data_IF_410209625933
#
_entry.id   IF_410209625933
#
_cell.length_a   1.000
_cell.length_b   1.000
_cell.length_c   1.000
_cell.angle_alpha   90.00
_cell.angle_beta   90.00
_cell.angle_gamma   90.00
#
_symmetry.space_group_name_H-M   'P 1'
#
loop_
_entity.id
_entity.type
_entity.pdbx_description
1 polymer ?
#
# COMPACT_ATOMS: atom_id res chain seq x y z
N UNK A 1 25.31 -37.98 66.34
CA UNK A 1 25.78 -37.37 65.30
C UNK A 1 24.74 -37.94 63.84
N UNK A 2 23.66 -37.51 64.00
CA UNK A 2 22.39 -38.04 62.84
C UNK A 2 21.46 -36.98 62.29
N UNK A 3 21.90 -35.75 62.02
CA UNK A 3 21.70 -34.44 61.36
C UNK A 3 21.77 -34.21 60.36
N UNK A 4 23.78 -34.51 59.93
CA UNK A 4 24.32 -33.91 58.75
C UNK A 4 23.72 -34.98 57.88
N UNK A 5 22.94 -36.45 57.67
CA UNK A 5 22.51 -37.34 56.94
C UNK A 5 21.15 -36.91 55.86
N UNK A 6 20.62 -35.54 56.27
CA UNK A 6 19.10 -35.42 56.07
C UNK A 6 19.42 -33.89 54.95
N UNK A 7 20.48 -32.97 55.73
CA UNK A 7 20.81 -31.85 55.15
C UNK A 7 21.61 -31.72 53.63
N UNK A 8 22.73 -33.08 53.04
CA UNK A 8 22.84 -33.36 51.77
C UNK A 8 22.04 -33.35 50.84
N UNK A 9 21.07 -34.16 51.07
CA UNK A 9 20.26 -34.76 49.93
C UNK A 9 19.44 -32.86 49.61
N UNK A 10 19.30 -32.23 50.45
CA UNK A 10 18.34 -31.06 50.15
C UNK A 10 19.39 -30.32 50.21
N UNK A 11 20.32 -29.47 49.56
CA UNK A 11 21.57 -28.88 49.49
C UNK A 11 21.67 -29.38 47.90
N UNK A 12 21.47 -30.33 47.64
CA UNK A 12 21.65 -31.12 46.41
C UNK A 12 20.66 -30.66 45.63
N UNK A 13 19.58 -30.74 45.93
CA UNK A 13 18.45 -30.57 45.25
C UNK A 13 17.93 -29.00 45.40
N UNK A 14 18.78 -28.39 46.11
CA UNK A 14 18.33 -26.82 46.31
C UNK A 14 19.71 -26.52 45.08
N UNK A 15 20.84 -26.85 44.55
CA UNK A 15 21.89 -26.77 43.89
C UNK A 15 21.27 -27.06 42.41
N UNK A 16 20.40 -28.17 42.12
CA UNK A 16 19.94 -28.55 40.82
C UNK A 16 18.87 -27.70 40.95
N UNK A 17 17.84 -27.27 41.85
CA UNK A 17 16.92 -26.07 41.64
C UNK A 17 17.50 -24.97 41.13
N UNK A 18 18.73 -24.35 41.70
CA UNK A 18 19.10 -22.58 41.33
C UNK A 18 20.14 -22.87 39.72
N UNK A 19 20.79 -24.64 39.98
CA UNK A 19 21.41 -24.41 37.65
C UNK A 19 19.29 -24.17 37.02
N UNK A 20 18.87 -24.90 37.13
CA UNK A 20 17.56 -25.41 36.39
C UNK A 20 16.74 -23.57 36.03
N UNK A 21 16.67 -23.02 37.11
CA UNK A 21 16.25 -21.41 37.40
C UNK A 21 17.29 -20.39 36.57
N UNK A 22 18.65 -21.02 36.57
CA UNK A 22 19.32 -19.87 36.14
C UNK A 22 19.38 -20.19 34.45
N UNK A 23 19.34 -21.49 33.94
CA UNK A 23 19.22 -21.91 32.82
C UNK A 23 17.93 -21.08 32.02
N UNK A 24 16.92 -21.29 33.08
CA UNK A 24 16.04 -20.55 32.75
C UNK A 24 15.57 -19.23 32.47
N UNK A 25 16.51 -18.50 33.49
CA UNK A 25 16.44 -17.10 33.51
C UNK A 25 17.34 -16.67 31.99
N UNK A 26 18.52 -17.43 31.89
CA UNK A 26 19.17 -16.84 30.52
C UNK A 26 18.14 -17.28 29.48
N UNK A 27 17.80 -18.05 29.05
CA UNK A 27 16.64 -18.30 28.23
C UNK A 27 15.67 -17.42 28.17
N UNK A 28 15.34 -17.00 28.96
CA UNK A 28 14.17 -15.79 28.93
C UNK A 28 14.88 -14.56 28.47
N UNK A 29 16.20 -14.09 29.13
CA UNK A 29 16.53 -13.24 28.93
C UNK A 29 17.09 -12.93 27.67
N UNK A 30 17.82 -14.03 27.25
CA UNK A 30 18.87 -13.61 26.05
C UNK A 30 18.30 -14.17 24.84
N UNK A 31 17.65 -15.34 24.79
CA UNK A 31 17.64 -16.24 23.87
C UNK A 31 16.43 -16.10 23.08
N UNK A 32 15.20 -15.89 23.94
CA UNK A 32 13.98 -15.32 23.67
C UNK A 32 13.59 -14.05 22.56
N UNK A 33 14.47 -12.98 23.38
CA UNK A 33 14.40 -12.02 22.72
C UNK A 33 15.00 -11.68 21.43
N UNK A 34 16.25 -12.20 21.18
CA UNK A 34 16.53 -12.86 19.82
C UNK A 34 15.91 -13.42 19.19
N UNK A 35 15.19 -14.25 19.39
CA UNK A 35 14.44 -15.35 18.35
C UNK A 35 13.40 -14.33 17.70
N UNK A 36 12.40 -13.42 18.85
CA UNK A 36 11.54 -12.72 18.56
C UNK A 36 12.29 -11.35 17.30
N UNK A 37 13.20 -10.97 17.32
CA UNK A 37 13.42 -9.86 17.10
C UNK A 37 14.08 -10.56 14.75
N UNK A 38 14.52 -11.91 15.01
CA UNK A 38 14.94 -12.21 13.92
C UNK A 38 13.47 -12.35 13.39
N UNK A 39 12.47 -12.93 13.86
CA UNK A 39 11.10 -13.35 13.07
C UNK A 39 10.35 -12.10 13.06
N UNK A 40 10.57 -10.84 13.59
CA UNK A 40 10.36 -9.83 12.90
C UNK A 40 10.93 -9.16 11.76
N UNK A 41 12.15 -9.00 11.89
CA UNK A 41 12.91 -8.54 10.80
C UNK A 41 12.35 -9.29 9.48
N UNK A 42 12.28 -10.59 9.33
CA UNK A 42 11.57 -11.75 8.62
C UNK A 42 10.14 -11.18 8.33
N UNK A 43 9.19 -11.07 8.85
CA UNK A 43 8.01 -10.58 8.75
C UNK A 43 8.05 -9.20 7.96
N UNK A 44 8.72 -7.68 9.16
CA UNK A 44 9.08 -6.94 8.02
C UNK A 44 9.31 -6.76 6.66
N UNK A 45 10.39 -7.59 6.22
CA UNK A 45 10.81 -8.15 5.20
C UNK A 45 9.95 -8.47 4.03
N UNK A 46 9.22 -9.37 4.40
CA UNK A 46 7.73 -10.00 3.23
C UNK A 46 6.81 -9.43 3.51
N UNK A 47 6.45 -8.31 4.23
CA UNK A 47 5.50 -7.17 4.47
C UNK A 47 6.24 -6.58 3.11
N UNK A 48 7.36 -5.52 3.31
CA UNK A 48 8.01 -4.80 2.43
C UNK A 48 7.96 -5.40 0.99
N UNK A 49 7.97 -6.76 0.57
CA UNK A 49 8.09 -7.11 -0.67
C UNK A 49 6.34 -7.39 -0.89
N UNK A 50 5.70 -7.31 -0.20
CA UNK A 50 4.51 -7.66 -0.85
C UNK A 50 3.52 -6.51 -0.97
N UNK A 51 4.05 -5.39 0.00
CA UNK A 51 3.69 -3.80 -0.59
C UNK A 51 4.69 -3.17 -2.05
N UNK A 52 5.93 -3.73 -2.39
CA UNK A 52 6.21 -3.59 -3.22
C UNK A 52 5.54 -3.97 -4.46
N UNK A 53 5.60 -5.57 -4.26
CA UNK A 53 4.65 -6.31 -4.99
C UNK A 53 3.47 -5.37 -5.65
N UNK A 54 2.77 -5.08 -4.69
CA UNK A 54 1.10 -4.80 -4.86
C UNK A 54 1.46 -3.51 -5.79
N UNK A 55 2.41 -2.35 -5.08
CA UNK A 55 2.58 -0.86 -5.97
C UNK A 55 2.55 -1.18 -7.31
N UNK A 56 3.71 -2.39 -7.54
CA UNK A 56 4.09 -2.44 -9.05
C UNK A 56 3.21 -3.04 -9.82
N UNK A 57 1.52 -3.56 -9.20
CA UNK A 57 0.74 -4.67 -10.18
C UNK A 57 -0.45 -3.66 -10.16
N UNK A 58 -0.35 -2.30 -9.22
CA UNK A 58 -1.13 -0.64 -9.54
C UNK A 58 -0.71 -0.29 -10.61
N UNK A 59 0.86 -0.19 -10.87
CA UNK A 59 1.50 0.40 -11.85
C UNK A 59 1.16 0.25 -13.35
N UNK A 60 1.62 -1.39 -13.24
CA UNK A 60 0.77 -2.22 -14.67
C UNK A 60 -0.67 -2.13 -14.87
N UNK A 61 -1.16 -2.13 -13.73
CA UNK A 61 -2.97 -2.19 -14.20
C UNK A 61 -3.21 -0.43 -14.65
N UNK A 62 -2.79 0.61 -14.34
CA UNK A 62 -2.41 1.79 -15.06
C UNK A 62 -2.11 1.70 -16.20
N UNK A 63 -0.81 1.32 -16.33
CA UNK A 63 -0.40 1.28 -17.56
C UNK A 63 -1.21 0.75 -18.88
N UNK A 64 -1.22 -0.30 -17.89
CA UNK A 64 -2.34 -1.71 -19.53
C UNK A 64 -3.71 -0.98 -19.34
N UNK A 65 -4.32 -0.57 -18.28
CA UNK A 65 -6.01 -0.18 -18.93
C UNK A 65 -6.99 -1.61 -19.77
N UNK A 66 -6.61 -2.19 -18.74
CA UNK A 66 -7.14 -3.43 -19.33
C UNK A 66 -7.74 -4.36 -18.44
N UNK A 67 -8.96 -4.79 -18.43
CA UNK A 67 -9.48 -5.83 -17.28
C UNK A 67 -8.58 -6.77 -16.79
N UNK A 68 -8.69 -6.62 -15.38
CA UNK A 68 -7.65 -7.70 -14.28
C UNK A 68 -7.89 -7.40 -12.73
N UNK A 69 -7.63 -8.54 -12.69
CA UNK A 69 -8.01 -9.07 -11.24
C UNK A 69 -6.97 -9.47 -10.43
N UNK A 70 -6.08 -8.53 -9.17
CA UNK A 70 -5.04 -9.20 -8.97
C UNK A 70 -5.31 -9.30 -7.21
N UNK A 71 -4.66 -10.25 -6.54
CA UNK A 71 -4.61 -9.90 -4.99
C UNK A 71 -3.53 -10.28 -4.26
N UNK A 72 -2.54 -9.52 -3.38
CA UNK A 72 -1.52 -9.44 -2.94
C UNK A 72 -1.82 -10.00 -1.60
N UNK A 73 -1.16 -11.39 -0.42
CA UNK A 73 -1.46 -11.29 0.56
C UNK A 73 -0.33 -10.38 1.14
N UNK A 74 -0.26 -10.18 2.05
CA UNK A 74 0.49 -9.01 3.12
C UNK A 74 0.46 -9.68 4.52
N UNK A 75 1.27 -10.48 5.45
CA UNK A 75 1.62 -10.97 6.53
C UNK A 75 0.99 -9.94 7.61
N UNK A 76 0.16 -9.78 8.65
CA UNK A 76 -0.20 -8.65 9.76
C UNK A 76 0.45 -9.16 10.90
N UNK A 77 0.96 -10.03 10.65
CA UNK A 77 1.65 -10.70 12.59
C UNK A 77 2.86 -11.23 12.39
N UNK A 78 3.76 -11.27 13.34
CA UNK A 78 5.18 -11.59 13.48
C UNK A 78 5.50 -12.54 14.66
N UNK A 79 6.58 -12.67 15.08
CA UNK A 79 6.68 -13.49 16.17
C UNK A 79 6.44 -14.99 17.16
N UNK A 80 5.67 -15.30 16.29
CA UNK A 80 5.53 -16.36 16.49
C UNK A 80 6.82 -17.54 16.47
N UNK A 81 6.87 -17.59 17.92
CA UNK A 81 7.79 -18.66 18.52
C UNK A 81 6.80 -19.64 19.65
N UNK A 82 7.90 -21.25 19.51
CA UNK A 82 7.14 -22.42 20.04
C UNK A 82 6.61 -22.12 21.51
N UNK A 83 6.76 -21.06 22.36
CA UNK A 83 7.39 -21.02 23.59
C UNK A 83 6.24 -19.62 23.87
N UNK A 84 6.36 -19.01 22.96
CA UNK A 84 5.32 -17.93 23.15
C UNK A 84 4.42 -17.06 22.51
N UNK A 85 3.15 -17.23 23.19
CA UNK A 85 1.88 -16.71 22.33
C UNK A 85 1.76 -15.32 22.25
N UNK A 86 2.79 -14.14 22.82
CA UNK A 86 2.62 -12.69 22.12
C UNK A 86 3.51 -12.33 21.26
N UNK A 87 2.29 -11.88 20.13
CA UNK A 87 2.41 -11.64 18.92
C UNK A 87 2.51 -10.45 18.56
N UNK A 88 3.33 -9.89 17.52
CA UNK A 88 2.81 -8.64 16.48
C UNK A 88 2.01 -8.71 16.27
N UNK A 89 1.30 -7.57 15.88
CA UNK A 89 0.21 -7.12 14.10
C UNK A 89 0.13 -5.86 13.68
N UNK A 90 -0.68 -6.34 12.93
CA UNK A 90 -0.61 -5.26 11.74
C UNK A 90 -2.37 -4.33 11.27
N UNK A 91 -1.61 -3.37 10.71
CA UNK A 91 -3.58 -2.89 10.55
C UNK A 91 -2.68 -2.74 8.83
N UNK A 92 -4.02 -2.86 7.79
CA UNK A 92 -3.78 -2.42 6.10
C UNK A 92 -4.77 -1.28 6.47
N UNK A 93 -4.62 0.01 5.60
CA UNK A 93 -5.42 0.79 5.39
C UNK A 93 -5.50 1.47 3.99
N UNK A 94 -6.32 1.17 3.18
CA UNK A 94 -6.53 2.26 1.96
C UNK A 94 -7.91 3.13 2.15
N UNK A 95 -7.10 4.24 1.69
CA UNK A 95 -8.07 5.59 1.65
C UNK A 95 -8.26 6.09 0.09
N UNK A 96 -9.13 6.58 0.40
CA UNK A 96 -9.78 7.43 -0.86
C UNK A 96 -8.85 8.60 -0.92
N UNK A 97 -7.91 9.80 -1.47
CA UNK A 97 -7.57 10.93 -1.90
C UNK A 97 -8.97 11.51 -1.92
N UNK A 98 -9.15 12.71 -1.55
CA UNK A 98 -10.41 13.71 -0.99
C UNK A 98 -9.64 14.53 -2.45
N UNK A 99 -9.41 15.15 -3.32
CA UNK A 99 -9.14 15.79 -4.06
C UNK A 99 -8.78 14.76 -5.20
N UNK A 100 -10.11 15.18 -6.73
CA UNK A 100 -9.57 14.06 -7.51
C UNK A 100 -8.31 14.85 -8.45
N UNK A 101 -7.32 14.04 -8.92
CA UNK A 101 -7.04 14.54 -10.06
C UNK A 101 -6.76 15.07 -11.41
N UNK A 102 -8.09 14.50 -11.81
CA UNK A 102 -8.83 15.08 -13.02
C UNK A 102 -10.10 15.10 -12.64
N UNK A 103 -11.05 16.26 -13.46
CA UNK A 103 -12.35 16.18 -13.70
C UNK A 103 -12.63 16.52 -15.49
N UNK A 104 -13.55 15.70 -15.64
CA UNK A 104 -13.80 15.72 -16.75
C UNK A 104 -15.62 16.46 -17.11
N UNK A 105 -15.93 17.53 -17.68
CA UNK A 105 -16.94 18.23 -17.54
C UNK A 105 -17.35 17.78 -19.64
N UNK A 106 -18.66 18.09 -19.44
CA UNK A 106 -19.49 18.08 -20.52
C UNK A 106 -20.38 19.43 -20.46
N UNK A 107 -20.62 20.06 -20.63
CA UNK A 107 -20.97 21.54 -21.25
C UNK A 107 -21.30 22.27 -19.79
N UNK A 108 -20.09 22.17 -19.40
CA UNK A 108 -20.18 23.09 -17.90
C UNK A 108 -20.73 22.17 -17.10
N UNK A 109 -21.20 20.36 -16.52
CA UNK A 109 -21.39 19.76 -16.19
C UNK A 109 -20.80 19.26 -15.60
N UNK A 110 -20.11 18.60 -14.31
CA UNK A 110 -18.92 17.53 -13.95
C UNK A 110 -19.92 15.95 -14.27
N UNK A 111 -18.92 14.98 -15.33
CA UNK A 111 -19.45 13.83 -15.49
C UNK A 111 -18.64 13.25 -15.02
N UNK A 112 -17.18 13.12 -15.12
CA UNK A 112 -16.51 11.98 -14.26
C UNK A 112 -15.47 12.97 -13.30
N UNK A 113 -15.54 12.49 -11.93
CA UNK A 113 -14.33 12.80 -10.83
C UNK A 113 -13.49 11.68 -10.83
N UNK A 114 -12.28 12.01 -11.25
CA UNK A 114 -11.28 10.92 -10.77
C UNK A 114 -10.04 11.20 -9.91
N UNK A 115 -10.35 10.06 -9.49
CA UNK A 115 -9.52 9.97 -7.60
C UNK A 115 -8.43 9.36 -7.63
N UNK A 116 -7.66 9.21 -7.08
CA UNK A 116 -6.44 8.04 -6.31
C UNK A 116 -6.37 7.67 -5.24
N UNK A 117 -5.97 7.09 -4.93
CA UNK A 117 -5.87 5.94 -3.43
C UNK A 117 -4.48 6.20 -2.92
N UNK A 118 -4.84 6.57 -1.45
CA UNK A 118 -3.40 5.50 -0.90
C UNK A 118 -3.70 4.38 0.00
N UNK A 119 -2.64 3.22 0.25
CA UNK A 119 -2.95 2.27 1.22
C UNK A 119 -1.36 2.54 1.84
N UNK A 120 -1.58 1.80 3.25
CA UNK A 120 -0.80 2.32 4.51
C UNK A 120 -0.67 0.77 5.53
N UNK A 121 0.11 0.58 5.63
CA UNK A 121 0.62 -0.83 6.62
C UNK A 121 1.19 -0.14 7.50
N UNK A 122 0.78 -0.30 9.09
CA UNK A 122 1.59 -0.01 10.38
C UNK A 122 1.59 -1.23 11.14
N UNK A 123 2.54 -1.75 11.89
CA UNK A 123 2.73 -2.58 12.84
C UNK A 123 1.96 -2.03 14.25
N UNK A 124 1.21 -3.13 15.35
CA UNK A 124 0.98 -2.90 16.19
C UNK A 124 1.80 -4.09 17.01
N UNK A 125 2.61 -3.28 18.23
CA UNK A 125 3.11 -3.85 19.17
C UNK A 125 4.15 -4.93 18.41
N UNK A 126 5.04 -4.28 18.00
CA UNK A 126 6.18 -5.00 17.22
C UNK A 126 7.75 -5.14 17.98
N UNK A 127 8.41 -5.77 17.94
CA UNK A 127 9.33 -6.64 19.14
C UNK A 127 10.98 -5.90 17.94
N UNK A 128 10.79 -5.22 17.21
CA UNK A 128 12.18 -4.78 16.83
C UNK A 128 12.08 -3.14 16.44
N UNK A 129 11.25 -2.55 15.53
CA UNK A 129 11.46 -1.10 14.46
C UNK A 129 10.25 -0.95 14.45
N UNK A 130 9.45 0.03 15.44
CA UNK A 130 8.34 0.87 14.55
C UNK A 130 8.68 1.34 13.04
N UNK A 131 7.87 0.06 12.54
CA UNK A 131 7.86 0.61 10.81
C UNK A 131 6.58 0.40 10.19
N UNK A 132 6.38 1.71 9.39
CA UNK A 132 4.99 1.50 7.86
C UNK A 132 5.60 1.41 7.05
N UNK A 133 4.40 1.18 6.27
CA UNK A 133 4.90 1.14 4.62
C UNK A 133 3.35 2.00 3.84
N UNK A 134 3.51 2.88 3.46
CA UNK A 134 2.60 3.77 2.53
C UNK A 134 3.10 3.82 0.75
N UNK A 135 1.99 3.20 0.16
CA UNK A 135 2.50 3.39 -1.49
C UNK A 135 1.39 5.18 -1.61
N UNK A 136 1.55 5.80 -1.95
CA UNK A 136 1.27 6.69 -3.27
C UNK A 136 1.89 7.28 -4.02
N UNK A 137 0.82 7.80 -5.12
CA UNK A 137 1.64 8.21 -6.14
C UNK A 137 2.37 7.86 -7.45
N UNK A 138 2.23 6.01 -7.20
CA UNK A 138 3.22 5.09 -8.03
C UNK A 138 4.56 5.59 -7.41
N UNK A 139 4.76 5.28 -6.01
CA UNK A 139 5.71 5.27 -5.41
C UNK A 139 5.66 4.56 -3.78
N UNK A 140 6.62 4.04 -2.94
CA UNK A 140 6.50 3.46 -1.93
C UNK A 140 7.46 4.09 -0.64
N UNK A 141 6.48 4.42 0.20
CA UNK A 141 7.81 4.82 1.77
C UNK A 141 7.33 4.07 2.97
N UNK A 142 8.97 4.67 3.55
CA UNK A 142 8.79 4.31 4.73
C UNK A 142 8.56 4.46 5.87
N UNK A 143 8.03 4.84 6.45
CA UNK A 143 7.57 5.59 7.69
C UNK A 143 7.59 4.83 9.00
N UNK A 144 9.05 5.15 9.99
CA UNK A 144 9.13 5.15 11.31
C UNK A 144 8.14 5.19 12.53
N UNK A 145 7.97 6.57 12.39
CA UNK A 145 6.95 7.08 12.97
C UNK A 145 5.80 8.11 12.04
N UNK A 146 4.04 7.73 12.25
CA UNK A 146 3.33 8.12 11.49
C UNK A 146 3.24 9.94 11.36
N UNK A 147 4.32 10.34 12.18
CA UNK A 147 4.53 11.94 12.27
C UNK A 147 5.30 12.41 11.62
N UNK A 148 6.93 11.45 11.43
CA UNK A 148 7.72 11.97 11.17
C UNK A 148 8.14 12.54 9.79
N UNK A 149 7.13 11.99 8.82
CA UNK A 149 7.15 11.86 7.07
C UNK A 149 8.36 10.64 6.53
N UNK A 150 8.16 10.03 6.19
CA UNK A 150 8.74 8.29 5.76
C UNK A 150 9.75 9.31 4.98
N UNK A 151 10.84 8.08 4.92
CA UNK A 151 11.63 7.41 3.91
C UNK A 151 11.60 6.50 2.58
N UNK A 152 11.99 7.16 1.40
CA UNK A 152 11.37 6.43 0.02
C UNK A 152 12.25 5.34 0.21
N UNK A 153 11.49 4.09 -0.37
CA UNK A 153 11.78 2.82 -0.22
C UNK A 153 12.53 2.53 -1.57
N UNK A 154 11.82 2.78 -2.63
CA UNK A 154 11.99 2.22 -4.01
C UNK A 154 12.86 2.88 -4.76
N UNK A 155 13.16 4.19 -4.24
CA UNK A 155 14.18 5.25 -4.75
C UNK A 155 15.48 5.56 -4.04
N UNK A 156 16.36 6.33 -4.48
CA UNK A 156 17.52 6.64 -3.90
C UNK A 156 17.64 8.17 -4.05
N UNK A 157 17.36 8.52 -4.87
CA UNK A 157 16.76 10.48 -4.66
C UNK A 157 15.78 10.57 -5.43
N UNK A 158 15.58 12.70 -5.17
CA UNK A 158 14.19 12.82 -4.99
C UNK A 158 14.05 12.93 -6.58
N UNK A 159 15.42 12.88 -7.35
CA UNK A 159 15.22 13.24 -8.60
C UNK A 159 14.23 11.87 -9.29
N UNK A 160 14.84 10.34 -9.01
CA UNK A 160 14.49 9.71 -9.39
C UNK A 160 12.85 9.29 -8.59
N UNK A 161 12.30 9.82 -7.23
CA UNK A 161 11.03 9.68 -6.93
C UNK A 161 10.34 10.62 -8.04
N UNK A 162 10.72 11.82 -8.32
CA UNK A 162 10.17 12.74 -9.25
C UNK A 162 9.71 12.20 -10.90
N UNK A 163 10.34 11.35 -11.38
CA UNK A 163 10.52 10.72 -12.70
C UNK A 163 9.17 9.43 -12.46
N UNK A 164 9.21 8.42 -11.22
CA UNK A 164 8.28 7.83 -11.10
C UNK A 164 6.94 8.57 -11.07
N UNK A 165 6.57 9.41 -9.76
CA UNK A 165 5.39 10.11 -10.07
C UNK A 165 5.21 10.66 -11.75
N UNK A 166 6.41 11.22 -12.41
CA UNK A 166 5.88 11.72 -14.02
C UNK A 166 5.60 10.67 -14.26
N UNK A 167 5.96 9.07 -14.85
CA UNK A 167 5.49 8.33 -15.32
C UNK A 167 4.59 7.20 -14.91
N UNK A 168 3.74 7.84 -13.61
CA UNK A 168 2.81 7.12 -13.22
C UNK A 168 1.44 7.98 -13.75
N UNK A 169 1.82 9.50 -13.51
CA UNK A 169 1.12 10.29 -14.19
C UNK A 169 0.98 10.44 -15.63
N UNK A 170 1.56 10.39 -16.52
CA UNK A 170 1.50 9.83 -17.85
C UNK A 170 0.74 9.02 -17.95
N UNK A 171 1.04 7.34 -17.44
CA UNK A 171 0.00 6.03 -17.67
C UNK A 171 -1.33 6.18 -16.81
N UNK A 172 -2.10 7.57 -16.34
CA UNK A 172 -2.84 7.77 -15.92
C UNK A 172 -4.10 8.67 -17.21
N UNK A 173 -3.10 9.15 -18.06
CA UNK A 173 -3.88 9.60 -19.42
C UNK A 173 -3.49 9.64 -20.34
N UNK A 174 -4.05 8.89 -21.87
CA UNK A 174 -3.49 8.87 -22.52
C UNK A 174 -4.60 9.34 -23.95
N UNK A 175 -4.13 10.20 -24.88
CA UNK A 175 -5.19 10.84 -25.81
C UNK A 175 -4.66 10.44 -27.27
N UNK A 176 -5.60 9.63 -27.93
CA UNK A 176 -5.08 10.23 -29.49
C UNK A 176 -6.19 10.28 -30.52
N UNK A 177 -6.19 10.72 -31.14
CA UNK A 177 -6.52 11.03 -32.53
C UNK A 177 -6.44 10.01 -33.57
N UNK A 178 -8.61 9.56 -33.61
CA UNK A 178 -8.69 8.45 -34.90
C UNK A 178 -9.20 9.02 -35.58
N UNK A 179 -8.64 9.39 -36.85
CA UNK A 179 -9.15 10.53 -37.66
C UNK A 179 -9.89 11.64 -37.64
N UNK A 180 -11.26 11.93 -37.63
CA UNK A 180 -12.18 13.36 -37.14
C UNK A 180 -12.42 12.95 -35.22
N UNK A 181 -12.51 11.91 -35.13
CA UNK A 181 -12.89 11.57 -33.46
C UNK A 181 -11.46 11.47 -32.85
N UNK A 182 -11.58 11.35 -31.39
CA UNK A 182 -10.60 11.54 -30.31
C UNK A 182 -11.34 10.34 -29.23
N UNK A 183 -10.16 10.00 -28.60
CA UNK A 183 -10.29 8.71 -27.33
C UNK A 183 -9.23 9.55 -26.57
N UNK A 184 -10.07 9.48 -25.48
CA UNK A 184 -9.40 9.88 -24.14
C UNK A 184 -9.23 8.52 -23.10
N UNK A 185 -8.01 8.02 -23.32
CA UNK A 185 -7.59 6.89 -21.74
C UNK A 185 -7.52 7.19 -20.78
N UNK A 186 -8.52 7.11 -19.48
CA UNK A 186 -7.79 7.70 -18.43
C UNK A 186 -8.56 6.74 -17.11
N UNK A 187 -7.36 6.63 -16.26
CA UNK A 187 -7.34 5.60 -14.72
C UNK A 187 -8.44 6.45 -13.74
N UNK A 188 -9.45 5.77 -13.26
CA UNK A 188 -10.11 6.33 -11.85
C UNK A 188 -9.46 5.03 -10.53
N UNK A 189 -9.42 5.30 -9.71
CA UNK A 189 -8.90 4.53 -8.44
C UNK A 189 -10.23 5.06 -7.33
N UNK A 190 -10.36 3.45 -7.01
CA UNK A 190 -11.75 3.69 -6.25
C UNK A 190 -11.13 2.78 -4.87
N UNK A 191 -11.27 3.60 -3.59
CA UNK A 191 -11.05 2.82 -2.15
C UNK A 191 -12.21 1.60 -2.19
N UNK A 192 -12.33 0.49 -2.08
CA UNK A 192 -13.34 -0.31 -1.27
C UNK A 192 -13.17 -1.11 0.03
N UNK A 193 -13.06 -1.71 0.36
CA UNK A 193 -12.70 -1.84 2.03
C UNK A 193 -11.48 -1.57 2.58
N UNK A 194 -11.73 -0.61 3.37
CA UNK A 194 -10.99 0.53 3.99
C UNK A 194 -9.87 -0.06 5.32
N UNK A 195 -9.92 -1.01 6.12
CA UNK A 195 -9.32 -1.32 7.23
C UNK A 195 -9.60 -2.85 7.13
N UNK A 196 -8.15 -3.20 7.44
CA UNK A 196 -7.96 -4.90 8.33
C UNK A 196 -7.20 -4.86 8.79
N UNK A 197 -7.17 -5.02 10.03
CA UNK A 197 -6.40 -5.04 11.28
C UNK A 197 -6.40 -6.65 11.47
N UNK A 198 -4.91 -7.46 11.83
CA UNK A 198 -5.01 -8.86 12.17
C UNK A 198 -3.80 -8.91 12.98
N UNK A 199 -3.51 -9.90 14.42
CA UNK A 199 -2.72 -9.95 15.41
C UNK A 199 -1.74 -11.38 14.32
N UNK A 200 -2.45 -12.36 13.59
CA UNK A 200 -2.13 -13.60 13.55
C UNK A 200 -2.75 -14.06 12.44
N UNK A 201 -2.57 -13.34 11.44
CA UNK A 201 -3.13 -13.60 10.07
C UNK A 201 -2.50 -12.94 8.71
N UNK A 202 -2.69 -13.30 7.30
CA UNK A 202 -2.39 -12.42 5.91
C UNK A 202 -3.56 -11.35 5.93
N UNK A 203 -3.60 -10.20 5.63
CA UNK A 203 -4.72 -9.20 4.65
C UNK A 203 -4.01 -9.23 3.85
N UNK A 204 -5.16 -9.11 2.96
CA UNK A 204 -5.38 -9.36 1.01
C UNK A 204 -5.55 -7.99 0.94
N UNK A 205 -4.63 -7.65 -0.01
CA UNK A 205 -4.86 -6.30 -0.90
C UNK A 205 -4.97 -6.99 -2.49
N UNK A 206 -6.87 -6.54 -2.53
CA UNK A 206 -7.22 -7.22 -3.81
C UNK A 206 -7.28 -6.03 -4.95
N UNK A 207 -7.19 -6.26 -6.10
CA UNK A 207 -6.93 -4.72 -7.24
C UNK A 207 -7.85 -5.21 -7.88
N UNK A 208 -8.90 -4.99 -8.62
CA UNK A 208 -10.33 -4.79 -9.82
C UNK A 208 -9.91 -3.79 -10.63
N UNK A 209 -9.68 -4.08 -12.18
CA UNK A 209 -9.84 -3.09 -12.61
C UNK A 209 -10.86 -3.57 -13.87
N UNK A 210 -11.31 -2.09 -14.17
CA UNK A 210 -12.73 -2.53 -14.88
C UNK A 210 -12.83 -1.44 -16.18
N UNK A 211 -13.12 -1.12 -17.54
CA UNK A 211 -12.62 -0.79 -18.61
C UNK A 211 -14.31 -0.43 -18.77
N UNK A 212 -14.57 0.64 -18.60
CA UNK A 212 -15.88 1.53 -19.90
C UNK A 212 -15.90 2.39 -20.97
N UNK A 213 -16.31 1.96 -21.69
CA UNK A 213 -16.24 3.46 -22.34
C UNK A 213 -17.47 3.91 -22.69
N UNK A 214 -17.22 5.28 -22.74
CA UNK A 214 -18.64 6.39 -23.34
C UNK A 214 -18.06 6.95 -24.48
N UNK A 215 -19.10 6.84 -25.30
CA UNK A 215 -19.33 7.82 -26.47
C UNK A 215 -20.10 9.22 -26.57
N UNK A 216 -19.47 10.71 -26.63
CA UNK A 216 -19.70 11.74 -26.86
C UNK A 216 -20.00 12.30 -28.35
N UNK A 217 -20.91 12.31 -29.22
CA UNK A 217 -21.45 12.93 -30.51
C UNK A 217 -21.01 14.40 -30.65
N UNK A 218 -20.77 15.05 -31.52
CA UNK A 218 -20.80 16.46 -31.85
C UNK A 218 -22.37 17.02 -32.39
N UNK A 219 -23.13 16.08 -32.23
CA UNK A 219 -24.60 16.99 -32.39
C UNK A 219 -24.94 17.86 -30.78
N UNK A 220 -24.50 17.73 -29.91
CA UNK A 220 -25.23 18.24 -28.47
C UNK A 220 -23.89 19.09 -28.05
N UNK A 221 -23.26 20.27 -29.12
CA UNK A 221 -23.06 21.08 -28.86
C UNK A 221 -21.71 20.89 -27.62
N UNK A 222 -21.21 19.51 -27.85
CA UNK A 222 -20.54 18.92 -26.83
C UNK A 222 -19.12 19.41 -26.49
N UNK A 223 -19.04 20.40 -25.26
CA UNK A 223 -17.65 20.88 -25.06
C UNK A 223 -17.21 19.83 -23.99
N UNK A 224 -16.30 19.43 -24.27
CA UNK A 224 -15.98 17.94 -23.32
C UNK A 224 -14.75 19.04 -22.85
N UNK A 225 -14.56 19.19 -21.82
CA UNK A 225 -12.83 20.27 -20.95
C UNK A 225 -12.72 19.28 -19.92
N UNK A 226 -11.55 18.77 -19.79
CA UNK A 226 -10.90 18.58 -19.35
C UNK A 226 -9.95 19.63 -17.86
N UNK A 227 -10.29 19.68 -16.51
CA UNK A 227 -9.53 20.18 -16.19
C UNK A 227 -8.78 19.38 -14.78
N UNK A 228 -7.46 19.44 -14.66
CA UNK A 228 -6.38 19.15 -14.05
C UNK A 228 -6.17 19.88 -12.57
N UNK A 229 -6.35 18.98 -11.45
CA UNK A 229 -6.47 20.02 -10.21
C UNK A 229 -4.51 20.30 -9.74
N UNK A 230 -4.80 20.47 -8.78
CA UNK A 230 -3.19 20.83 -8.44
C UNK A 230 -2.79 19.82 -7.32
N UNK A 231 -2.03 18.93 -8.15
CA UNK A 231 -1.72 17.66 -7.20
C UNK A 231 -0.32 17.70 -7.87
N UNK A 232 0.17 16.42 -7.53
CA UNK A 232 1.85 16.38 -8.06
C UNK A 232 1.90 15.91 -9.17
N UNK A 233 1.06 15.69 -10.18
CA UNK A 233 0.94 15.62 -11.43
C UNK A 233 1.07 16.66 -11.95
N UNK A 234 0.75 17.35 -11.47
CA UNK A 234 0.48 19.07 -12.18
C UNK A 234 1.35 19.81 -12.97
N UNK A 235 2.51 19.36 -13.35
CA UNK A 235 3.93 19.64 -14.38
C UNK A 235 3.49 18.53 -15.42
N UNK A 236 2.98 17.12 -15.35
CA UNK A 236 2.89 16.19 -16.56
C UNK A 236 1.32 16.09 -17.13
N UNK A 237 0.74 16.72 -16.51
CA UNK A 237 -0.71 16.58 -17.03
C UNK A 237 -1.21 18.16 -17.35
N UNK A 238 -0.76 18.97 -17.11
CA UNK A 238 -0.75 20.50 -17.63
C UNK A 238 -1.39 20.76 -18.93
N UNK A 239 -0.64 19.48 -19.78
CA UNK A 239 -1.09 19.98 -21.57
C UNK A 239 -2.69 19.49 -21.49
N UNK A 240 -3.68 18.97 -20.56
CA UNK A 240 -4.54 18.67 -20.79
C UNK A 240 -5.84 19.71 -19.83
N UNK A 241 -4.82 20.75 -19.41
CA UNK A 241 -5.26 21.50 -18.65
C UNK A 241 -6.26 22.40 -19.00
N UNK A 242 -7.76 22.46 -19.27
CA UNK A 242 -8.46 23.23 -19.95
C UNK A 242 -8.31 22.99 -21.28
N UNK A 243 -8.02 22.12 -21.60
CA UNK A 243 -8.37 21.40 -23.55
C UNK A 243 -10.09 21.29 -23.46
N UNK A 244 -10.09 21.72 -24.50
CA UNK A 244 -11.43 21.80 -24.89
C UNK A 244 -11.46 20.94 -26.26
N UNK A 245 -12.67 20.19 -26.52
CA UNK A 245 -12.75 19.54 -27.73
C UNK A 245 -14.12 19.79 -28.55
N UNK A 246 -14.19 21.02 -29.37
CA UNK A 246 -15.22 21.39 -30.11
C UNK A 246 -15.72 20.53 -31.43
N UNK A 247 -16.72 20.24 -31.45
CA UNK A 247 -17.22 20.02 -33.16
C UNK A 247 -16.59 18.58 -33.38
N UNK A 248 -16.14 17.52 -32.05
CA UNK A 248 -15.86 16.61 -32.12
C UNK A 248 -16.22 15.37 -31.35
N UNK A 249 -16.25 14.29 -32.19
CA UNK A 249 -17.08 13.07 -31.07
C UNK A 249 -15.87 12.91 -30.17
N UNK A 250 -16.39 12.56 -28.88
CA UNK A 250 -14.97 12.40 -27.72
C UNK A 250 -15.51 11.03 -27.67
N UNK A 251 -14.58 10.00 -27.39
CA UNK A 251 -14.94 8.76 -26.54
C UNK A 251 -14.12 8.98 -25.51
N UNK A 252 -14.62 8.77 -24.47
CA UNK A 252 -13.90 8.20 -22.94
C UNK A 252 -14.13 6.90 -22.61
N UNK A 253 -12.72 6.40 -22.34
CA UNK A 253 -12.32 4.84 -21.90
C UNK A 253 -12.04 5.64 -20.61
N UNK A 254 -12.50 4.53 -19.78
CA UNK A 254 -12.60 4.74 -18.22
C UNK A 254 -11.98 3.53 -18.13
N UNK A 255 -10.68 3.62 -16.98
CA UNK A 255 -10.59 2.14 -16.40
C UNK A 255 -10.87 2.43 -15.23
N UNK A 256 -11.97 1.70 -14.17
CA UNK A 256 -11.98 1.93 -13.01
C UNK A 256 -11.07 0.89 -12.30
N UNK A 257 -9.81 1.10 -11.18
CA UNK A 257 -9.68 0.43 -10.41
C UNK A 257 -9.36 0.54 -8.96
N UNK A 258 -10.32 -0.63 -8.38
CA UNK A 258 -11.10 -0.88 -7.19
C UNK A 258 -9.65 -1.53 -6.54
N UNK A 259 -9.34 -0.61 -4.97
CA UNK A 259 -8.51 -1.64 -4.29
C UNK A 259 -9.36 -1.49 -3.18
N UNK A 260 -9.18 -2.59 -2.44
CA UNK A 260 -9.30 -3.20 -1.14
C UNK A 260 -8.59 -4.29 0.08
N UNK A 261 -9.33 -4.25 1.41
CA UNK A 261 -8.70 -4.51 1.63
C UNK A 261 -9.29 -6.25 2.25
N UNK A 262 -8.93 -7.19 2.59
CA UNK A 262 -9.69 -8.54 2.84
C UNK A 262 -8.87 -9.33 4.06
#
# INVERSE_FOLDING_TARGET
MKNDVAIAPVIAAMLILAVVVTLFSIYNATYLPGLKQSSEIQHLHEVEEGVLKFGSAIEEAASLKRNISLSQQIPLGGGDIVLNSLKSGGSLHVQQENEPYLTVYNNSLEVYSLTLINFSYWTVNNFWVDQGYTWQYGYVNVTRDPESGGTWLQHVTMDDVNKSIDSFGQALIIEYQDGPDITIEAVNFLAGEKSFTSGNGYGKLKLNATRNKVTFKSEDDCLIKLSVKDTVFSECLNEYNGRDYPDKNVTIILTNITVSTS
#
